data_IF_788361808875
#
_entry.id   IF_788361808875
#
_cell.length_a   1.000
_cell.length_b   1.000
_cell.length_c   1.000
_cell.angle_alpha   90.00
_cell.angle_beta   90.00
_cell.angle_gamma   90.00
#
_symmetry.space_group_name_H-M   'P 1'
#
loop_
_entity.id
_entity.type
_entity.pdbx_description
1 polymer ?
#
# COMPACT_ATOMS: atom_id res chain seq x y z
N UNK A 1 3.94 -12.65 -9.53
CA UNK A 1 4.22 -11.92 -8.08
C UNK A 1 5.46 -11.05 -7.77
N UNK A 2 6.10 -10.79 -8.46
CA UNK A 2 7.44 -9.63 -8.21
C UNK A 2 6.57 -8.22 -7.77
N UNK A 3 5.92 -7.77 -8.29
CA UNK A 3 4.38 -6.43 -8.60
C UNK A 3 4.40 -6.49 -6.82
N UNK A 4 3.65 -7.13 -6.31
CA UNK A 4 3.28 -7.41 -4.81
C UNK A 4 3.90 -7.54 -3.27
N UNK A 5 5.20 -8.41 -3.81
CA UNK A 5 6.21 -7.97 -2.75
C UNK A 5 6.95 -7.02 -3.13
N UNK A 6 7.08 -6.20 -4.01
CA UNK A 6 8.16 -4.99 -4.02
C UNK A 6 7.50 -4.06 -3.52
N UNK A 7 5.85 -3.72 -3.78
CA UNK A 7 4.87 -3.15 -3.08
C UNK A 7 4.73 -3.21 -1.25
N UNK A 8 4.49 -5.11 -0.87
CA UNK A 8 5.30 -4.66 0.62
C UNK A 8 6.47 -4.59 1.22
N UNK A 9 7.06 -4.59 0.32
CA UNK A 9 8.80 -3.66 0.82
C UNK A 9 8.57 -2.65 0.98
N UNK A 10 8.53 -1.46 -0.36
CA UNK A 10 8.33 0.06 -0.25
C UNK A 10 6.81 0.23 1.12
N UNK A 11 6.06 -0.23 0.93
CA UNK A 11 4.90 0.17 2.29
C UNK A 11 5.93 -0.59 3.57
N UNK A 12 6.43 -1.52 4.28
CA UNK A 12 7.27 -1.57 5.30
C UNK A 12 8.00 -0.25 5.18
N UNK A 13 9.08 0.25 4.07
CA UNK A 13 9.96 1.14 4.26
C UNK A 13 8.92 2.35 4.61
N UNK A 14 8.23 3.04 4.02
CA UNK A 14 7.18 4.06 4.68
C UNK A 14 6.69 4.15 5.44
N UNK A 15 5.91 3.26 6.05
CA UNK A 15 5.77 3.17 7.79
C UNK A 15 6.40 3.11 8.55
N UNK A 16 7.98 2.26 8.18
CA UNK A 16 8.48 2.35 9.48
C UNK A 16 9.57 3.91 9.40
N UNK A 17 9.58 4.78 8.59
CA UNK A 17 10.04 6.20 7.86
C UNK A 17 9.02 6.99 9.12
N UNK A 18 7.71 6.91 9.13
CA UNK A 18 6.82 7.18 10.02
C UNK A 18 6.42 6.57 11.26
N UNK A 19 7.50 5.86 11.96
CA UNK A 19 7.94 5.81 13.21
C UNK A 19 6.60 4.38 13.58
N UNK A 20 5.99 4.01 12.92
CA UNK A 20 4.94 3.24 12.81
C UNK A 20 5.66 1.70 13.47
N UNK A 21 5.20 1.33 14.84
CA UNK A 21 5.59 0.36 15.57
C UNK A 21 5.63 -1.13 14.84
N UNK A 22 6.70 -1.75 15.14
CA UNK A 22 6.72 -3.01 14.31
C UNK A 22 5.60 -3.65 15.09
N UNK A 23 4.86 -4.17 16.05
CA UNK A 23 3.48 -4.62 16.24
C UNK A 23 2.17 -4.20 15.60
N UNK A 24 2.47 -2.97 14.98
CA UNK A 24 1.32 -2.98 13.62
C UNK A 24 1.96 -2.87 12.60
N UNK A 25 3.13 -3.26 11.94
CA UNK A 25 3.39 -3.22 10.53
C UNK A 25 2.99 -4.05 9.78
N UNK A 26 2.87 -4.97 10.21
CA UNK A 26 2.65 -6.44 9.25
C UNK A 26 0.81 -6.25 9.21
N UNK A 27 0.24 -5.77 9.76
CA UNK A 27 -1.15 -5.45 9.41
C UNK A 27 -1.41 -4.43 8.25
N UNK A 28 -0.59 -3.79 8.95
CA UNK A 28 -0.38 -1.79 7.80
C UNK A 28 -0.32 -2.44 6.36
N UNK A 29 0.92 -3.01 6.42
CA UNK A 29 1.57 -3.35 5.21
C UNK A 29 0.65 -4.42 4.30
N UNK A 30 0.11 -5.48 5.08
CA UNK A 30 -0.79 -6.37 4.42
C UNK A 30 -2.46 -5.26 3.92
N UNK A 31 -2.92 -4.41 4.71
CA UNK A 31 -3.81 -3.34 4.33
C UNK A 31 -3.68 -2.48 3.16
N UNK A 32 -2.43 -2.19 3.14
CA UNK A 32 -1.48 -1.01 2.05
C UNK A 32 -1.07 -1.27 0.86
N UNK A 33 -0.35 -2.10 0.69
CA UNK A 33 0.41 -2.89 -0.48
C UNK A 33 -0.69 -2.81 -1.78
N UNK A 34 -1.60 -2.77 -1.87
CA UNK A 34 -2.26 -2.63 -2.67
C UNK A 34 -2.12 -1.38 -3.42
N UNK A 35 -2.07 -0.39 -2.93
CA UNK A 35 -1.97 1.28 -3.36
C UNK A 35 -0.56 1.29 -3.91
N UNK A 36 0.33 0.57 -3.50
CA UNK A 36 1.58 0.62 -3.90
C UNK A 36 2.13 0.02 -5.14
N UNK A 37 1.18 -1.09 -5.26
CA UNK A 37 0.98 -2.35 -6.65
C UNK A 37 0.47 -1.18 -7.55
N UNK A 38 -0.66 -0.53 -6.91
CA UNK A 38 -1.42 -0.12 -8.21
C UNK A 38 -0.47 1.17 -8.73
N UNK A 39 0.27 1.98 -7.99
CA UNK A 39 1.11 2.85 -8.37
C UNK A 39 2.29 2.32 -8.97
N UNK A 40 2.92 1.21 -8.74
CA UNK A 40 3.93 0.40 -9.59
C UNK A 40 3.38 -0.17 -11.41
N UNK A 41 2.22 -0.72 -10.86
CA UNK A 41 1.31 -0.78 -12.04
C UNK A 41 1.14 0.45 -13.01
N UNK A 42 1.24 1.44 -12.66
CA UNK A 42 0.74 3.00 -12.78
C UNK A 42 -0.98 3.15 -13.48
N UNK A 43 -1.53 1.78 -12.25
CA UNK A 43 -3.27 1.79 -12.61
C UNK A 43 -3.85 0.87 -13.49
N UNK A 44 -2.69 -0.22 -14.27
CA UNK A 44 -2.97 -0.97 -15.39
C UNK A 44 -3.93 -2.05 -14.47
N UNK A 45 -4.67 -2.56 -14.71
CA UNK A 45 -5.28 -3.99 -14.19
C UNK A 45 -5.21 -4.83 -15.72
N UNK A 46 -4.28 -5.78 -15.10
CA UNK A 46 -4.39 -7.30 -16.29
C UNK A 46 -6.58 -7.91 -15.26
N UNK A 47 -6.38 -8.94 -16.24
CA UNK A 47 -7.80 -9.36 -15.74
C UNK A 47 -7.50 -9.78 -14.20
N UNK A 48 -6.14 -10.27 -13.65
CA UNK A 48 -5.97 -10.65 -12.19
C UNK A 48 -5.62 -9.55 -11.32
N UNK A 49 -6.04 -8.19 -11.52
CA UNK A 49 -6.07 -7.62 -10.40
C UNK A 49 -7.27 -7.55 -9.59
N UNK A 50 -7.45 -7.99 -8.83
CA UNK A 50 -8.49 -8.05 -7.42
C UNK A 50 -9.45 -6.96 -6.91
N UNK A 51 -8.46 -5.68 -6.90
CA UNK A 51 -9.01 -4.27 -5.98
C UNK A 51 -9.61 -3.16 -7.16
N UNK A 52 -10.49 -2.80 -7.01
CA UNK A 52 -11.15 -1.65 -8.01
C UNK A 52 -10.29 -0.63 -7.74
N UNK A 53 -10.49 0.25 -8.87
CA UNK A 53 -10.27 1.65 -8.84
C UNK A 53 -10.16 2.37 -7.35
N UNK A 54 -11.92 2.51 -7.18
CA UNK A 54 -12.69 2.70 -5.77
C UNK A 54 -12.10 2.56 -4.54
N UNK A 55 -11.82 1.15 -4.49
CA UNK A 55 -11.13 0.45 -3.49
C UNK A 55 -9.13 0.93 -2.97
N UNK A 56 -8.97 1.18 -4.16
CA UNK A 56 -7.39 1.76 -4.20
C UNK A 56 -7.75 3.05 -4.20
N UNK A 57 -8.66 4.10 -4.44
CA UNK A 57 -8.26 5.31 -3.77
C UNK A 57 -9.50 5.43 -2.53
N UNK A 58 -9.89 4.83 -2.19
CA UNK A 58 -10.20 4.82 -0.70
C UNK A 58 -8.74 4.63 0.18
N UNK A 59 -8.37 3.24 -0.20
CA UNK A 59 -6.90 2.83 0.91
C UNK A 59 -5.69 4.01 0.93
N UNK A 60 -5.51 4.42 -0.68
CA UNK A 60 -4.74 5.78 -1.08
C UNK A 60 -4.99 7.11 0.20
N UNK A 61 -6.28 7.25 0.17
CA UNK A 61 -6.64 8.15 1.00
C UNK A 61 -6.14 8.50 2.76
N UNK A 62 -6.64 6.82 2.81
CA UNK A 62 -6.40 6.16 4.41
C UNK A 62 -4.76 6.16 4.27
N UNK A 63 -4.28 5.86 3.21
CA UNK A 63 -2.53 5.82 3.47
C UNK A 63 -2.06 6.57 3.81
N UNK A 64 -2.38 8.00 3.13
CA UNK A 64 -1.71 9.23 3.07
C UNK A 64 -2.17 9.84 4.28
N UNK A 65 -3.11 9.74 4.60
CA UNK A 65 -3.96 10.07 6.04
C UNK A 65 -2.65 9.60 7.50
N UNK A 66 -2.38 8.48 7.16
CA UNK A 66 -1.55 7.78 8.05
C UNK A 66 -0.25 7.95 7.81
N UNK A 67 0.48 8.23 6.45
CA UNK A 67 1.99 8.88 6.15
C UNK A 67 2.13 10.59 6.86
N UNK A 68 0.47 11.67 6.34
CA UNK A 68 0.80 12.78 6.76
C UNK A 68 0.59 13.21 8.23
N UNK A 69 0.23 12.18 9.09
CA UNK A 69 0.30 12.71 10.51
C UNK A 69 1.32 12.86 10.86
N UNK A 70 0.60 14.18 11.04
CA UNK A 70 1.72 15.46 11.95
C UNK A 70 1.06 15.88 12.99
#
# INVERSE_FOLDING_TARGET
MRTEDTARELCAIDLRQRGISEGRLPALVEQFWPVLANEIRQGIADGEWRFSPEQIEALSAEYRALLDGR
#
